data_IF_121550632996
#
_entry.id   IF_121550632996
#
_cell.length_a   1.000
_cell.length_b   1.000
_cell.length_c   1.000
_cell.angle_alpha   90.00
_cell.angle_beta   90.00
_cell.angle_gamma   90.00
#
_symmetry.space_group_name_H-M   'P 1'
#
loop_
_entity.id
_entity.type
_entity.pdbx_description
1 polymer ?
#
# COMPACT_ATOMS: atom_id res chain seq x y z
N UNK A 1 7.80 -8.01 5.02
CA UNK A 1 7.48 -8.56 6.55
C UNK A 1 8.74 -8.77 7.12
N UNK A 2 9.85 -8.42 7.86
CA UNK A 2 10.60 -9.57 8.49
C UNK A 2 10.14 -10.70 9.20
N UNK A 3 11.35 -11.83 8.86
CA UNK A 3 10.61 -13.20 9.70
C UNK A 3 10.48 -13.03 11.65
N UNK A 4 11.26 -12.06 11.42
CA UNK A 4 10.95 -11.77 13.42
C UNK A 4 9.93 -10.88 13.38
N UNK A 5 9.76 -9.94 13.02
CA UNK A 5 8.05 -9.19 13.02
C UNK A 5 6.96 -10.13 12.97
N UNK A 6 6.91 -11.09 11.73
CA UNK A 6 5.76 -12.36 12.13
C UNK A 6 6.10 -13.05 13.03
N UNK A 7 7.49 -13.30 13.78
CA UNK A 7 6.97 -13.84 14.90
C UNK A 7 7.00 -13.39 16.01
N UNK A 8 7.00 -12.22 16.37
CA UNK A 8 6.26 -11.45 17.17
C UNK A 8 5.30 -11.33 17.49
N UNK A 9 4.38 -10.76 16.11
CA UNK A 9 3.03 -11.36 16.69
C UNK A 9 2.41 -12.41 16.32
N UNK A 10 3.27 -13.66 16.26
CA UNK A 10 2.75 -14.55 16.41
C UNK A 10 2.91 -14.79 18.33
N UNK A 11 3.66 -14.18 18.48
CA UNK A 11 3.74 -14.63 20.15
C UNK A 11 2.94 -14.04 21.17
N UNK A 12 2.73 -12.12 20.68
CA UNK A 12 1.41 -11.43 20.95
C UNK A 12 0.08 -12.04 20.81
N UNK A 13 -0.16 -12.65 19.23
CA UNK A 13 -1.46 -12.83 19.15
C UNK A 13 -1.62 -14.65 20.02
N UNK A 14 -0.75 -14.92 20.72
CA UNK A 14 -0.91 -16.62 21.22
C UNK A 14 -0.94 -15.91 22.78
N UNK A 15 0.07 -15.53 23.52
CA UNK A 15 0.35 -15.37 24.73
C UNK A 15 -0.11 -13.18 25.15
N UNK A 16 -0.39 -12.87 24.54
CA UNK A 16 -1.09 -11.72 24.29
C UNK A 16 0.15 -10.76 25.50
N UNK A 17 1.63 -10.95 24.66
CA UNK A 17 2.80 -10.79 25.21
C UNK A 17 3.29 -9.60 23.82
N UNK A 18 3.63 -8.20 24.02
CA UNK A 18 4.67 -8.12 22.90
C UNK A 18 6.24 -8.61 23.88
N UNK A 19 7.08 -8.49 22.55
CA UNK A 19 8.27 -8.80 22.48
C UNK A 19 9.15 -8.69 22.05
N UNK A 20 10.39 -8.36 22.04
CA UNK A 20 11.27 -7.89 21.19
C UNK A 20 12.77 -8.61 21.43
N UNK A 21 13.43 -8.84 20.56
CA UNK A 21 14.83 -9.92 21.03
C UNK A 21 15.46 -9.89 20.00
N UNK A 22 16.92 -9.90 20.11
CA UNK A 22 18.13 -10.10 19.58
C UNK A 22 18.55 -11.39 18.87
N UNK A 23 18.72 -11.94 17.41
CA UNK A 23 19.19 -13.10 17.19
C UNK A 23 18.02 -13.57 15.95
N UNK A 24 17.60 -14.79 16.07
CA UNK A 24 17.18 -15.42 15.16
C UNK A 24 16.52 -16.65 15.92
N UNK A 25 15.00 -16.98 15.86
CA UNK A 25 14.43 -17.24 16.64
C UNK A 25 14.16 -18.58 15.92
N UNK A 26 13.79 -19.58 16.77
CA UNK A 26 13.93 -21.32 16.50
C UNK A 26 12.24 -21.31 16.19
N UNK A 27 12.24 -21.29 14.39
CA UNK A 27 11.33 -21.50 14.07
C UNK A 27 9.80 -22.68 13.77
N UNK A 28 9.93 -22.82 15.49
CA UNK A 28 9.34 -24.21 15.43
C UNK A 28 8.27 -24.81 16.58
N UNK A 29 8.37 -23.79 17.29
CA UNK A 29 7.93 -23.78 18.50
C UNK A 29 6.71 -22.74 19.04
N UNK A 30 6.62 -22.00 18.72
CA UNK A 30 5.19 -21.01 19.05
C UNK A 30 4.10 -22.01 18.75
N UNK A 31 3.92 -22.92 17.75
CA UNK A 31 2.86 -23.73 17.71
C UNK A 31 2.75 -24.38 18.82
N UNK A 32 3.36 -25.21 19.32
CA UNK A 32 2.99 -26.65 20.18
C UNK A 32 1.98 -26.09 21.60
N UNK A 33 1.08 -26.91 22.26
CA UNK A 33 0.11 -26.25 23.11
C UNK A 33 0.78 -26.32 24.38
N UNK A 34 0.27 -25.32 24.70
CA UNK A 34 0.70 -24.25 26.03
C UNK A 34 0.91 -25.75 27.32
N UNK A 35 1.87 -25.85 27.72
CA UNK A 35 2.90 -26.96 28.60
C UNK A 35 1.89 -26.21 29.90
N UNK A 36 1.03 -27.06 30.78
CA UNK A 36 0.39 -27.18 32.05
C UNK A 36 0.93 -26.18 32.49
N UNK A 37 -0.13 -25.19 33.36
CA UNK A 37 -0.29 -23.82 33.92
C UNK A 37 0.50 -23.72 34.84
N UNK A 38 1.72 -24.27 35.26
CA UNK A 38 3.03 -24.09 35.66
C UNK A 38 4.27 -23.43 35.03
N UNK A 39 4.45 -23.54 33.58
CA UNK A 39 5.62 -22.73 33.08
C UNK A 39 5.98 -21.55 33.30
N UNK A 40 7.69 -21.79 33.77
CA UNK A 40 8.41 -20.09 34.30
C UNK A 40 8.42 -19.51 33.26
N UNK A 41 9.11 -18.51 33.39
CA UNK A 41 9.90 -17.35 32.36
C UNK A 41 10.95 -17.97 31.35
N UNK A 42 11.68 -18.68 32.22
CA UNK A 42 12.76 -18.90 31.78
C UNK A 42 12.88 -20.70 30.70
N UNK A 43 11.71 -21.19 31.48
CA UNK A 43 11.49 -22.34 30.54
C UNK A 43 10.66 -22.05 29.11
N UNK A 44 10.11 -20.72 29.08
CA UNK A 44 8.83 -20.15 28.58
C UNK A 44 9.80 -19.30 27.04
N UNK A 45 10.83 -18.73 28.17
CA UNK A 45 11.96 -18.66 26.69
C UNK A 45 12.96 -19.45 26.20
N UNK A 46 13.26 -20.58 26.50
CA UNK A 46 14.46 -21.67 25.93
C UNK A 46 13.22 -22.31 24.92
N UNK A 47 11.98 -22.61 25.59
CA UNK A 47 11.21 -23.26 24.16
C UNK A 47 11.07 -22.29 23.39
N UNK A 48 10.58 -21.29 23.43
CA UNK A 48 10.08 -20.58 22.72
C UNK A 48 10.72 -19.62 21.57
N UNK A 49 11.89 -18.80 22.41
CA UNK A 49 12.86 -18.14 21.23
C UNK A 49 14.13 -19.42 21.39
N UNK A 50 14.48 -20.10 21.90
CA UNK A 50 15.63 -21.14 22.12
C UNK A 50 16.60 -20.01 22.44
N UNK A 51 17.61 -21.02 22.80
CA UNK A 51 19.12 -20.54 23.24
C UNK A 51 19.55 -19.63 22.35
N UNK A 52 19.84 -19.48 21.37
CA UNK A 52 20.44 -18.35 20.31
C UNK A 52 19.60 -17.01 20.44
N UNK A 53 18.91 -17.00 21.50
CA UNK A 53 18.29 -15.44 21.59
C UNK A 53 19.03 -14.76 22.66
N UNK A 54 19.53 -13.81 22.26
CA UNK A 54 20.04 -13.07 23.75
C UNK A 54 19.15 -11.15 24.28
N UNK A 55 18.97 -10.72 24.99
CA UNK A 55 18.47 -9.50 24.99
C UNK A 55 17.09 -9.29 24.78
N UNK A 56 16.09 -10.43 25.53
CA UNK A 56 14.54 -10.33 25.13
C UNK A 56 13.90 -9.18 26.38
N UNK A 57 13.11 -8.54 25.39
CA UNK A 57 12.26 -7.07 26.33
C UNK A 57 11.16 -7.64 26.14
N UNK A 58 10.46 -7.66 27.25
CA UNK A 58 9.02 -7.73 27.54
C UNK A 58 8.26 -6.53 27.80
N UNK A 59 7.53 -6.09 27.35
CA UNK A 59 6.61 -4.52 27.32
C UNK A 59 5.16 -4.99 28.00
N UNK A 60 5.87 -4.51 29.06
CA UNK A 60 4.46 -4.45 30.28
C UNK A 60 4.61 -3.69 31.47
N UNK A 61 3.60 -3.53 32.30
CA UNK A 61 3.94 -2.68 33.25
C UNK A 61 4.76 -2.91 34.37
N UNK A 62 5.23 -3.88 34.10
CA UNK A 62 6.44 -4.27 35.37
C UNK A 62 7.97 -4.62 34.36
N UNK A 63 8.99 -3.46 34.61
CA UNK A 63 10.53 -3.97 33.72
C UNK A 63 10.83 -5.40 34.00
N UNK A 64 11.41 -6.38 33.51
CA UNK A 64 11.89 -7.60 33.94
C UNK A 64 11.61 -8.05 34.59
N UNK A 65 10.42 -9.22 34.10
CA UNK A 65 10.79 -10.88 35.27
C UNK A 65 11.88 -11.28 35.34
N UNK A 66 11.64 -11.60 36.60
CA UNK A 66 12.35 -12.73 37.35
C UNK A 66 12.01 -14.15 36.64
N UNK A 67 13.40 -14.92 36.26
CA UNK A 67 13.50 -16.13 35.52
C UNK A 67 11.88 -17.12 36.17
N UNK A 68 12.16 -17.32 37.86
CA UNK A 68 11.41 -18.11 37.99
C UNK A 68 9.60 -17.38 37.91
N UNK A 69 9.60 -16.35 37.50
CA UNK A 69 8.21 -15.90 37.43
C UNK A 69 6.98 -16.40 36.41
N UNK A 70 6.19 -16.91 36.84
CA UNK A 70 5.12 -17.38 35.98
C UNK A 70 4.69 -17.02 34.25
N UNK A 71 4.67 -17.62 34.03
CA UNK A 71 3.66 -16.54 32.27
C UNK A 71 2.75 -16.50 32.78
N UNK A 72 1.71 -17.30 33.63
CA UNK A 72 0.35 -17.10 33.46
C UNK A 72 0.16 -15.15 34.67
N UNK A 73 0.85 -15.42 35.48
CA UNK A 73 0.91 -14.07 36.29
C UNK A 73 1.52 -12.30 34.87
N UNK A 74 2.08 -12.88 34.33
CA UNK A 74 2.76 -11.52 33.34
C UNK A 74 1.88 -11.79 32.10
N UNK A 75 0.70 -12.57 31.76
CA UNK A 75 -0.42 -12.65 30.99
C UNK A 75 -1.41 -11.45 31.60
N UNK A 76 -2.01 -11.61 32.69
CA UNK A 76 -2.74 -11.31 33.65
C UNK A 76 -2.04 -9.88 34.03
N UNK A 77 -0.99 -9.06 33.90
CA UNK A 77 -0.50 -8.05 33.93
C UNK A 77 -0.92 -7.16 32.40
N UNK A 78 -0.48 -7.81 31.64
CA UNK A 78 -0.57 -7.06 30.25
C UNK A 78 -2.09 -7.27 30.00
N UNK A 79 -2.80 -6.54 30.84
CA UNK A 79 -4.31 -6.25 30.02
C UNK A 79 -4.62 -5.93 29.20
N UNK A 80 -5.84 -7.09 28.53
CA UNK A 80 -6.02 -7.36 27.18
C UNK A 80 -6.84 -6.39 26.65
N UNK A 81 -7.01 -5.42 27.13
CA UNK A 81 -7.97 -3.83 26.96
C UNK A 81 -6.80 -3.01 26.09
N UNK A 82 -5.50 -3.14 26.94
CA UNK A 82 -4.75 -2.31 26.40
C UNK A 82 -3.89 -3.03 24.79
N UNK A 83 -3.64 -3.91 24.74
CA UNK A 83 -3.76 -4.82 23.27
C UNK A 83 -4.30 -4.83 22.44
N UNK A 84 -5.88 -4.23 22.93
CA UNK A 84 -6.42 -4.42 21.74
C UNK A 84 -6.65 -3.09 21.52
N UNK A 85 -6.52 -2.17 22.08
CA UNK A 85 -6.45 -0.39 21.57
C UNK A 85 -5.39 -0.51 20.83
N UNK A 86 -4.09 -1.03 21.44
CA UNK A 86 -2.60 -0.90 20.06
C UNK A 86 -2.76 -1.93 18.85
N UNK A 87 -3.83 -2.84 18.84
CA UNK A 87 -4.49 -3.73 17.95
C UNK A 87 -4.92 -2.50 16.66
N UNK A 88 -6.39 -2.09 17.59
CA UNK A 88 -7.03 -1.33 16.66
C UNK A 88 -6.45 0.16 16.50
N UNK A 89 -5.19 0.56 16.72
CA UNK A 89 -4.50 1.84 16.71
C UNK A 89 -3.78 1.32 15.45
N UNK A 90 -3.10 0.12 15.24
CA UNK A 90 -2.63 -0.64 13.75
C UNK A 90 -3.22 -0.82 12.89
N UNK A 91 -4.70 -1.56 13.21
CA UNK A 91 -5.35 -1.49 11.87
C UNK A 91 -6.45 -0.08 11.55
N UNK A 92 -6.50 0.61 12.01
CA UNK A 92 -6.50 2.27 11.72
C UNK A 92 -5.17 2.84 10.81
N UNK A 93 -3.99 2.75 11.53
CA UNK A 93 -2.80 2.93 10.54
C UNK A 93 -2.60 2.52 9.40
N UNK A 94 -2.97 1.17 9.10
CA UNK A 94 -2.75 0.18 8.19
C UNK A 94 -3.89 0.60 7.10
N UNK A 95 -4.85 1.04 7.67
CA UNK A 95 -6.13 1.12 6.60
C UNK A 95 -5.87 2.66 6.16
N UNK A 96 -5.29 3.57 7.01
CA UNK A 96 -4.93 5.21 6.59
C UNK A 96 -3.88 4.72 5.23
N UNK A 97 -3.22 4.12 5.58
CA UNK A 97 -2.08 3.82 4.59
C UNK A 97 -2.35 3.05 2.85
N UNK A 98 -3.37 2.12 3.23
CA UNK A 98 -3.67 1.81 1.83
C UNK A 98 -4.43 2.53 1.68
N UNK A 99 -5.83 3.39 2.20
CA UNK A 99 -6.44 4.72 1.49
C UNK A 99 -5.36 5.74 0.86
N UNK A 100 -4.21 5.92 1.79
CA UNK A 100 -3.06 6.94 0.76
C UNK A 100 -2.58 6.57 -0.02
N UNK A 101 -2.16 4.82 -0.48
CA UNK A 101 -1.72 4.21 -1.73
C UNK A 101 -2.77 4.44 -2.86
N UNK A 102 -3.99 3.69 -2.35
CA UNK A 102 -5.43 4.14 -3.35
C UNK A 102 -5.20 5.52 -3.87
N UNK A 103 -5.46 6.77 -3.54
CA UNK A 103 -5.29 7.87 -3.53
C UNK A 103 -4.38 8.57 -4.45
N UNK A 104 -3.02 7.94 -4.05
CA UNK A 104 -1.74 8.40 -4.94
C UNK A 104 -1.63 7.40 -6.47
N UNK A 105 -2.34 6.06 -6.34
CA UNK A 105 -2.43 5.09 -7.60
C UNK A 105 -3.60 6.07 -8.57
N UNK A 106 -5.01 6.46 -8.10
CA UNK A 106 -5.62 7.03 -8.56
C UNK A 106 -5.09 8.38 -9.08
N UNK A 107 -4.31 9.17 -8.28
CA UNK A 107 -3.90 10.32 -8.95
C UNK A 107 -2.92 10.22 -10.35
N UNK A 108 -1.98 9.51 -9.84
CA UNK A 108 -1.07 8.96 -11.32
C UNK A 108 -1.54 8.45 -12.00
N UNK A 109 -2.87 7.61 -11.91
CA UNK A 109 -3.49 6.87 -13.01
C UNK A 109 -4.46 8.18 -13.62
N UNK A 110 -4.95 9.20 -13.21
CA UNK A 110 -5.50 10.42 -13.76
C UNK A 110 -4.35 11.31 -14.69
N UNK A 111 -3.34 11.69 -13.96
CA UNK A 111 -2.28 12.47 -14.59
C UNK A 111 -1.58 11.38 -15.68
N UNK A 112 -1.91 10.29 -15.98
CA UNK A 112 -1.63 9.49 -16.89
C UNK A 112 -2.85 9.58 -18.41
N UNK A 113 -4.17 10.02 -17.69
CA UNK A 113 -4.74 9.92 -19.14
C UNK A 113 -5.22 11.76 -19.51
N UNK A 114 -4.85 12.62 -18.37
CA UNK A 114 -5.37 14.15 -18.33
C UNK A 114 -4.03 14.88 -19.39
N UNK A 115 -3.11 14.23 -19.67
CA UNK A 115 -2.35 14.60 -20.88
C UNK A 115 -1.18 13.80 -21.28
N UNK A 116 -0.63 14.14 -22.50
CA UNK A 116 0.59 13.42 -23.20
C UNK A 116 1.18 14.23 -23.96
N UNK A 117 2.80 13.59 -24.46
CA UNK A 117 3.65 14.69 -24.59
C UNK A 117 3.06 14.72 -26.12
N UNK A 118 3.87 15.91 -26.43
CA UNK A 118 4.10 15.65 -28.52
C UNK A 118 4.21 15.29 -28.67
N UNK A 119 5.24 14.62 -28.62
CA UNK A 119 6.04 12.96 -29.44
C UNK A 119 5.17 12.14 -29.27
N UNK A 120 4.71 11.29 -28.55
CA UNK A 120 3.23 10.44 -28.44
C UNK A 120 2.70 11.03 -29.55
N UNK A 121 1.78 12.38 -29.37
CA UNK A 121 0.48 13.14 -31.07
C UNK A 121 1.37 12.71 -32.09
N UNK A 122 2.43 12.72 -32.40
CA UNK A 122 3.84 13.10 -33.54
C UNK A 122 3.88 11.31 -34.03
N UNK A 123 3.98 10.68 -33.58
CA UNK A 123 4.10 9.15 -33.53
C UNK A 123 3.14 8.36 -33.33
N UNK A 124 1.57 9.30 -32.80
CA UNK A 124 0.45 8.19 -33.52
C UNK A 124 0.10 8.92 -34.92
N UNK A 125 0.08 10.17 -35.19
CA UNK A 125 0.32 10.68 -36.25
C UNK A 125 1.17 10.36 -37.66
N UNK A 126 2.21 10.32 -37.91
CA UNK A 126 3.16 9.26 -38.80
C UNK A 126 2.14 7.90 -38.64
N UNK A 127 1.57 6.86 -37.63
CA UNK A 127 1.12 5.91 -37.50
C UNK A 127 0.40 5.44 -38.90
N UNK A 128 -0.31 7.02 -39.23
CA UNK A 128 -1.82 6.92 -39.80
C UNK A 128 -1.28 7.28 -41.32
N UNK A 129 0.06 7.41 -41.74
CA UNK A 129 0.88 7.34 -43.22
C UNK A 129 -0.19 7.95 -44.40
N UNK A 130 0.36 8.88 -43.78
CA UNK A 130 -0.87 9.99 -44.95
C UNK A 130 -2.08 9.76 -45.44
N UNK A 131 -2.85 8.83 -44.49
CA UNK A 131 -4.39 8.62 -44.82
C UNK A 131 -4.77 9.35 -43.94
N UNK A 132 -4.99 10.53 -43.32
CA UNK A 132 -5.73 11.74 -42.65
C UNK A 132 -6.07 12.73 -43.59
N UNK A 133 -7.14 13.09 -43.23
CA UNK A 133 -7.86 14.56 -43.83
C UNK A 133 -7.48 15.56 -43.96
N UNK A 134 -6.75 16.24 -45.00
CA UNK A 134 -5.99 17.73 -44.16
C UNK A 134 -6.04 18.60 -43.66
N UNK A 135 -7.22 18.47 -43.34
CA UNK A 135 -8.23 19.17 -42.31
C UNK A 135 -8.01 18.79 -41.15
N UNK A 136 -7.59 17.14 -40.52
CA UNK A 136 -7.43 16.62 -39.69
C UNK A 136 -6.24 16.71 -39.19
N UNK A 137 -5.24 16.77 -40.47
CA UNK A 137 -3.54 17.13 -39.83
C UNK A 137 -3.69 18.42 -39.71
N UNK A 138 -4.53 19.34 -40.49
CA UNK A 138 -4.17 20.81 -39.99
C UNK A 138 -4.29 21.47 -38.14
N UNK A 139 -6.07 20.42 -37.79
CA UNK A 139 -6.39 20.68 -36.75
C UNK A 139 -5.26 20.13 -35.50
N UNK A 140 -4.57 18.68 -35.66
CA UNK A 140 -3.47 18.13 -34.58
C UNK A 140 -2.30 18.90 -34.80
N UNK A 141 -1.99 19.75 -35.67
CA UNK A 141 -0.65 20.47 -36.55
C UNK A 141 -0.85 21.40 -35.47
N UNK A 142 -1.93 22.06 -35.17
CA UNK A 142 -2.35 23.33 -34.00
C UNK A 142 -1.63 22.87 -32.47
N UNK A 143 -1.56 21.84 -32.16
CA UNK A 143 -1.42 21.39 -30.88
C UNK A 143 -0.12 21.02 -30.98
N UNK A 144 0.66 20.69 -31.79
CA UNK A 144 2.02 20.46 -31.88
C UNK A 144 2.66 21.69 -32.05
N UNK A 145 2.07 22.43 -32.58
CA UNK A 145 3.24 24.11 -32.57
C UNK A 145 2.74 25.20 -31.30
N UNK A 146 1.73 24.65 -30.36
CA UNK A 146 1.53 25.29 -29.73
C UNK A 146 2.92 25.50 -28.20
N UNK A 147 3.09 26.57 -27.46
CA UNK A 147 4.09 26.30 -26.81
C UNK A 147 4.09 25.27 -25.49
N UNK A 148 3.07 24.65 -25.76
CA UNK A 148 3.05 23.98 -24.13
C UNK A 148 3.78 22.21 -24.45
N UNK A 149 4.74 22.36 -23.82
CA UNK A 149 4.76 20.63 -23.76
C UNK A 149 4.27 19.46 -24.20
N UNK A 150 3.26 19.58 -22.78
CA UNK A 150 1.83 18.40 -23.21
C UNK A 150 0.80 19.11 -23.48
N UNK A 151 0.27 18.11 -24.00
CA UNK A 151 -1.13 18.11 -24.78
C UNK A 151 -2.42 17.49 -23.51
N UNK A 152 -3.50 18.87 -23.10
CA UNK A 152 -4.24 18.11 -22.59
C UNK A 152 -5.68 17.86 -23.26
N UNK A 153 -5.92 16.31 -22.81
CA UNK A 153 -6.59 15.60 -23.44
C UNK A 153 -7.92 15.52 -23.70
N UNK A 154 -8.35 16.36 -22.71
CA UNK A 154 -9.92 17.09 -22.75
C UNK A 154 -10.00 18.03 -23.71
N UNK A 155 -9.23 18.83 -23.40
CA UNK A 155 -9.01 19.90 -24.75
C UNK A 155 -9.03 19.08 -25.80
N UNK A 156 -7.96 18.88 -26.20
CA UNK A 156 -8.10 18.30 -27.62
C UNK A 156 -9.34 17.75 -27.87
N UNK A 157 -10.16 16.82 -27.18
CA UNK A 157 -11.17 15.78 -27.28
C UNK A 157 -12.87 16.78 -27.45
N UNK A 158 -12.70 17.41 -26.81
CA UNK A 158 -13.81 19.20 -26.82
C UNK A 158 -13.44 19.46 -28.39
N UNK A 159 -12.49 19.83 -28.82
CA UNK A 159 -11.90 20.63 -29.40
C UNK A 159 -12.39 19.73 -31.36
N UNK A 160 -12.10 18.61 -31.01
CA UNK A 160 -12.84 17.91 -31.68
C UNK A 160 -14.10 17.19 -32.12
N UNK A 161 -14.70 17.01 -31.11
CA UNK A 161 -16.75 17.07 -30.67
C UNK A 161 -17.00 18.65 -31.17
N UNK A 162 -16.44 19.78 -31.15
CA UNK A 162 -16.68 21.14 -31.40
C UNK A 162 -16.75 21.08 -33.08
N UNK A 163 -15.63 20.83 -33.55
CA UNK A 163 -15.55 20.73 -35.11
C UNK A 163 -16.22 19.52 -36.11
N UNK A 164 -16.34 18.45 -35.04
CA UNK A 164 -17.42 17.53 -36.02
C UNK A 164 -18.70 17.75 -36.30
N UNK A 165 -19.29 18.04 -34.93
CA UNK A 165 -20.87 18.82 -34.34
C UNK A 165 -20.84 20.23 -35.50
N UNK A 166 -19.96 20.76 -35.43
CA UNK A 166 -20.21 22.26 -36.53
C UNK A 166 -20.35 21.43 -37.87
N UNK A 167 -19.73 20.67 -38.69
CA UNK A 167 -19.25 19.91 -39.90
C UNK A 167 -20.68 19.33 -40.14
N UNK A 168 -21.28 18.88 -39.24
CA UNK A 168 -22.61 17.59 -39.10
C UNK A 168 -23.81 18.79 -39.08
N UNK A 169 -23.37 19.84 -38.70
CA UNK A 169 -24.75 20.53 -38.78
C UNK A 169 -24.96 21.61 -40.03
N UNK A 170 -23.52 21.88 -40.61
CA UNK A 170 -23.28 22.35 -42.01
C UNK A 170 -23.82 21.67 -42.82
N UNK A 171 -23.50 20.36 -42.86
CA UNK A 171 -23.67 19.24 -43.81
C UNK A 171 -25.44 19.19 -43.87
N UNK A 172 -25.62 19.09 -42.82
CA UNK A 172 -27.33 18.93 -42.79
C UNK A 172 -28.03 19.65 -43.31
N UNK A 173 -27.62 21.05 -42.92
CA UNK A 173 -27.52 22.82 -43.52
C UNK A 173 -28.02 22.95 -45.16
N UNK A 174 -27.27 22.16 -45.73
CA UNK A 174 -26.56 22.04 -46.97
C UNK A 174 -27.52 21.25 -47.89
N UNK A 175 -27.59 20.13 -46.96
CA UNK A 175 -28.33 18.62 -47.91
C UNK A 175 -29.76 18.70 -47.50
N UNK A 176 -30.48 19.32 -46.88
CA UNK A 176 -32.16 20.06 -46.81
C UNK A 176 -32.54 21.25 -47.30
#
# INVERSE_FOLDING_TARGET
>A
MSSKEDFCYKILKKYSMLVDFEGTPHSKSVLEPIPEDNETYKQWKERVLGDAVSDVTLYGPIIDPAPQTRIKTLQYQVDADHLEKIFNSFAKAKEAQRKTAISTAVEKTEKRYESFSKETLEDILVSFDGSLEHSVSDFFNRFLNDKNPDIDTEKIMRELIEVYNNVVREYRKRCL
#
